data_IF_875498555953
#
_entry.id   IF_875498555953
#
_cell.length_a   1.000
_cell.length_b   1.000
_cell.length_c   1.000
_cell.angle_alpha   90.00
_cell.angle_beta   90.00
_cell.angle_gamma   90.00
#
_symmetry.space_group_name_H-M   'P 1'
#
loop_
_entity.id
_entity.type
_entity.pdbx_description
1 polymer ?
#
# COMPACT_ATOMS: atom_id res chain seq x y z
N UNK A 1 22.98 3.32 5.15
CA UNK A 1 22.12 4.19 6.36
C UNK A 1 22.38 3.88 8.07
N UNK A 2 22.78 5.00 8.06
CA UNK A 2 23.38 4.89 10.04
C UNK A 2 21.64 5.01 10.78
N UNK A 3 22.15 4.79 11.97
CA UNK A 3 21.19 4.20 12.95
C UNK A 3 20.11 5.42 13.20
N UNK A 4 20.54 6.49 13.16
CA UNK A 4 20.06 7.98 13.33
C UNK A 4 19.15 8.09 11.87
N UNK A 5 19.50 7.99 11.01
CA UNK A 5 18.52 7.64 9.91
C UNK A 5 17.33 6.85 9.85
N UNK A 6 17.44 5.53 10.45
CA UNK A 6 17.07 4.43 10.70
C UNK A 6 15.37 4.83 11.32
N UNK A 7 16.24 5.41 12.82
CA UNK A 7 15.54 6.06 13.66
C UNK A 7 14.71 6.96 13.36
N UNK A 8 14.77 7.72 12.40
CA UNK A 8 14.19 8.98 11.86
C UNK A 8 12.84 8.14 11.00
N UNK A 9 13.11 7.33 10.22
CA UNK A 9 12.03 6.47 8.92
C UNK A 9 11.03 6.04 9.95
N UNK A 10 11.65 5.26 10.97
CA UNK A 10 10.73 4.52 12.42
C UNK A 10 10.06 5.58 12.86
N UNK A 11 10.29 6.93 12.73
CA UNK A 11 9.44 7.43 13.74
C UNK A 11 8.27 7.80 12.77
N UNK A 12 8.70 8.40 11.64
CA UNK A 12 7.58 8.45 10.27
C UNK A 12 6.85 7.32 10.10
N UNK A 13 7.25 6.42 10.42
CA UNK A 13 6.61 5.13 9.81
C UNK A 13 5.23 4.89 11.38
N UNK A 14 5.85 5.34 12.42
CA UNK A 14 5.07 4.99 13.39
C UNK A 14 3.73 6.88 13.49
N UNK A 15 4.24 7.38 12.85
CA UNK A 15 2.85 8.60 12.78
C UNK A 15 2.08 8.30 11.51
N UNK A 16 2.41 7.87 10.34
CA UNK A 16 2.07 7.17 9.33
C UNK A 16 0.36 6.61 9.66
N UNK A 17 0.77 5.27 10.42
CA UNK A 17 -0.09 4.02 10.85
C UNK A 17 -1.25 4.89 11.16
N UNK A 18 -1.48 6.01 12.40
CA UNK A 18 -2.39 6.17 13.18
C UNK A 18 -3.27 7.27 12.17
N UNK A 19 -2.61 8.15 11.44
CA UNK A 19 -2.60 8.97 10.59
C UNK A 19 -3.98 7.95 9.30
N UNK A 20 -3.33 7.06 8.72
CA UNK A 20 -4.21 6.37 8.06
C UNK A 20 -5.30 5.13 8.47
N UNK A 21 -5.25 5.08 9.91
CA UNK A 21 -6.54 4.73 10.86
C UNK A 21 -7.33 5.76 11.11
N UNK A 22 -7.45 6.87 11.25
CA UNK A 22 -8.16 7.74 12.06
C UNK A 22 -9.23 8.15 10.90
N UNK A 23 -9.36 8.15 9.69
CA UNK A 23 -10.71 8.25 8.80
C UNK A 23 -11.35 6.90 8.72
N UNK A 24 -10.69 5.63 9.21
CA UNK A 24 -11.30 4.18 9.12
C UNK A 24 -12.43 4.40 9.62
N UNK A 25 -13.80 4.68 9.60
CA UNK A 25 -14.81 4.20 10.07
C UNK A 25 -15.11 3.21 10.92
N UNK A 26 -14.76 1.62 9.73
CA UNK A 26 -15.10 0.57 9.99
C UNK A 26 -13.87 0.03 10.27
N UNK A 27 -13.22 -0.01 11.39
CA UNK A 27 -12.09 -0.37 12.33
C UNK A 27 -12.00 -2.06 12.79
N UNK A 28 -13.57 -1.86 13.16
CA UNK A 28 -14.09 -3.35 13.99
C UNK A 28 -14.01 -4.33 12.46
N UNK A 29 -14.22 -3.53 11.01
CA UNK A 29 -14.45 -4.74 10.21
C UNK A 29 -13.16 -5.21 9.63
N UNK A 30 -11.98 -4.56 9.95
CA UNK A 30 -10.85 -4.04 9.46
C UNK A 30 -9.45 -5.17 9.82
N UNK A 31 -9.19 -5.55 9.45
CA UNK A 31 -7.64 -6.52 10.23
C UNK A 31 -6.68 -5.55 10.02
N UNK A 32 -6.59 -4.99 11.37
CA UNK A 32 -5.80 -3.51 11.50
C UNK A 32 -4.08 -4.06 11.40
N UNK A 33 -3.92 -5.70 12.13
CA UNK A 33 -2.93 -6.06 11.92
C UNK A 33 -2.16 -6.60 10.83
N UNK A 34 -2.85 -6.49 9.28
CA UNK A 34 -2.53 -7.01 7.92
C UNK A 34 -2.27 -5.50 7.69
N UNK A 35 -2.86 -4.25 8.15
CA UNK A 35 -2.05 -3.00 7.45
C UNK A 35 -0.45 -2.59 7.55
N UNK A 36 -0.08 -2.45 6.67
CA UNK A 36 1.50 -1.80 6.29
C UNK A 36 1.05 -0.48 5.57
N UNK A 37 2.90 -0.21 6.54
CA UNK A 37 3.21 1.40 5.84
C UNK A 37 4.77 1.17 5.48
N UNK A 38 5.31 1.91 4.53
CA UNK A 38 6.10 1.57 3.38
C UNK A 38 6.93 2.79 2.96
N UNK A 39 8.23 3.17 3.05
CA UNK A 39 9.10 4.12 2.43
C UNK A 39 10.01 3.77 1.53
N UNK A 40 9.74 4.39 0.45
CA UNK A 40 10.51 4.10 -0.51
C UNK A 40 11.08 5.27 -0.97
N UNK A 41 13.23 4.58 -1.82
CA UNK A 41 13.26 5.96 -2.36
C UNK A 41 12.90 6.48 -3.93
N UNK A 42 13.46 7.12 -4.16
CA UNK A 42 13.28 8.05 -5.82
C UNK A 42 13.13 6.89 -6.75
N UNK A 43 13.86 5.66 -6.38
CA UNK A 43 13.53 4.66 -7.41
C UNK A 43 12.56 3.24 -7.17
N UNK A 44 11.73 3.54 -6.01
CA UNK A 44 10.75 2.53 -6.22
C UNK A 44 11.44 1.43 -4.75
N UNK A 45 12.61 1.88 -4.29
CA UNK A 45 13.49 0.77 -3.48
C UNK A 45 12.50 0.71 -2.15
N UNK A 46 12.26 0.08 -1.11
CA UNK A 46 11.97 0.08 -0.18
C UNK A 46 12.90 0.16 0.76
N UNK A 47 12.73 1.38 1.39
CA UNK A 47 13.98 2.22 3.02
C UNK A 47 13.57 1.52 4.36
N UNK A 48 12.00 1.23 4.58
CA UNK A 48 11.70 1.39 5.75
C UNK A 48 10.06 0.88 5.76
N UNK A 49 9.74 -0.16 6.86
CA UNK A 49 8.34 -0.62 6.80
C UNK A 49 8.07 -1.01 8.35
N UNK A 50 6.59 -1.02 8.46
CA UNK A 50 6.31 -1.08 10.00
C UNK A 50 5.74 -2.61 10.06
N UNK A 51 5.67 -3.08 8.96
CA UNK A 51 5.14 -4.92 9.07
C UNK A 51 6.79 -5.45 7.65
N UNK A 52 7.37 -6.30 8.43
CA UNK A 52 8.62 -7.17 7.23
C UNK A 52 7.60 -8.04 6.80
N UNK A 53 6.76 -8.69 7.48
CA UNK A 53 5.72 -9.38 6.37
C UNK A 53 5.08 -9.17 5.01
N UNK A 54 5.21 -8.09 5.07
CA UNK A 54 4.46 -7.17 3.53
C UNK A 54 5.56 -6.30 2.66
N UNK A 55 7.19 -6.72 3.00
CA UNK A 55 8.03 -5.92 2.66
C UNK A 55 8.24 -6.18 0.99
N UNK A 56 8.09 -7.41 0.65
CA UNK A 56 7.82 -8.54 -0.81
C UNK A 56 7.00 -7.66 -1.46
N UNK A 57 5.59 -7.23 -0.47
CA UNK A 57 4.42 -6.90 -2.32
C UNK A 57 4.70 -5.38 -1.63
N UNK A 58 5.23 -4.79 -0.61
CA UNK A 58 5.24 -3.07 -0.91
C UNK A 58 6.34 -3.04 -2.03
N UNK A 59 7.52 -3.95 -1.99
CA UNK A 59 8.17 -3.90 -3.03
C UNK A 59 7.86 -4.11 -4.46
N UNK A 60 6.84 -5.13 -4.82
CA UNK A 60 6.51 -5.70 -5.86
C UNK A 60 5.48 -4.70 -6.28
N UNK A 61 4.37 -4.56 -5.65
CA UNK A 61 3.51 -3.36 -6.19
C UNK A 61 4.29 -2.02 -6.24
N UNK A 62 4.81 -1.29 -5.74
CA UNK A 62 5.51 -0.19 -6.06
C UNK A 62 6.84 -0.11 -7.25
N UNK A 63 6.96 -1.26 -7.98
CA UNK A 63 7.92 -1.40 -8.65
C UNK A 63 6.65 -1.34 -9.64
N UNK A 64 5.49 -1.92 -10.24
CA UNK A 64 4.65 -1.99 -11.19
C UNK A 64 3.75 -0.89 -10.89
N UNK A 65 3.72 0.11 -10.17
CA UNK A 65 2.86 1.65 -10.16
C UNK A 65 4.05 2.32 -11.09
N UNK A 66 5.26 2.11 -9.98
CA UNK A 66 6.50 3.10 -11.00
C UNK A 66 6.51 2.62 -12.37
N UNK A 67 6.84 1.55 -12.90
CA UNK A 67 7.04 1.09 -14.34
C UNK A 67 5.60 1.63 -15.35
N UNK A 68 4.32 1.56 -14.62
CA UNK A 68 3.41 1.86 -15.33
C UNK A 68 3.39 3.55 -15.36
N UNK A 69 3.01 4.65 -14.49
CA UNK A 69 3.15 5.78 -14.27
C UNK A 69 4.56 6.81 -14.39
N UNK A 70 5.63 5.88 -14.50
CA UNK A 70 7.10 6.51 -14.36
C UNK A 70 7.16 6.90 -12.77
N UNK A 71 7.85 8.28 -13.45
CA UNK A 71 8.39 9.22 -11.96
C UNK A 71 7.73 10.28 -12.10
N UNK A 72 6.48 9.97 -12.50
CA UNK A 72 5.70 11.58 -13.28
C UNK A 72 5.12 12.36 -12.04
N UNK A 73 4.72 11.36 -11.11
CA UNK A 73 3.76 11.79 -10.43
C UNK A 73 4.35 12.88 -9.01
N UNK A 74 3.37 13.87 -9.56
CA UNK A 74 3.09 15.14 -8.67
C UNK A 74 2.84 15.56 -7.05
N UNK A 75 2.91 16.52 -6.43
CA UNK A 75 2.51 16.64 -5.00
C UNK A 75 0.77 16.07 -5.15
N UNK A 76 0.10 15.68 -4.06
CA UNK A 76 -1.43 15.46 -3.88
C UNK A 76 -1.44 14.08 -5.19
N UNK A 77 -0.49 14.15 -5.54
CA UNK A 77 -1.25 12.61 -6.37
C UNK A 77 -1.31 11.59 -5.49
N UNK A 78 -2.36 10.47 -5.66
CA UNK A 78 -2.65 9.56 -4.54
C UNK A 78 -2.56 8.16 -5.91
N UNK A 79 -1.81 6.87 -6.25
CA UNK A 79 -2.25 6.26 -7.09
C UNK A 79 -2.55 5.44 -5.90
N UNK A 80 -4.03 4.57 -6.72
CA UNK A 80 -4.44 2.96 -5.79
C UNK A 80 -4.92 1.59 -6.69
N UNK A 81 -4.51 0.92 -6.22
CA UNK A 81 -4.50 -0.50 -6.32
C UNK A 81 -4.58 -1.16 -5.85
N UNK A 82 -5.32 -2.59 -6.17
CA UNK A 82 -5.19 -3.48 -5.23
C UNK A 82 -5.49 -5.39 -6.14
N UNK A 83 -4.81 -4.78 -7.28
CA UNK A 83 -4.03 -6.20 -7.98
C UNK A 83 -3.81 -6.93 -8.06
N UNK A 84 -4.14 -8.29 -7.51
CA UNK A 84 -2.86 -9.09 -7.19
C UNK A 84 -1.96 -9.61 -8.10
N UNK A 85 -2.21 -9.33 -9.26
CA UNK A 85 -1.20 -9.89 -10.67
C UNK A 85 -0.22 -8.45 -10.63
N UNK A 86 -0.26 -7.40 -10.00
CA UNK A 86 0.97 -6.32 -10.02
C UNK A 86 1.53 -5.95 -8.60
N UNK A 87 1.93 -7.29 -8.22
CA UNK A 87 2.68 -7.15 -7.22
C UNK A 87 1.84 -7.10 -5.88
N UNK A 88 0.34 -6.83 -5.55
CA UNK A 88 -0.19 -7.38 -4.64
C UNK A 88 -0.63 -8.58 -4.40
N UNK A 89 -1.04 -9.01 -2.98
CA UNK A 89 -1.05 -10.48 -2.39
C UNK A 89 -2.75 -11.21 -2.90
N UNK A 90 -3.83 -10.35 -2.65
CA UNK A 90 -5.34 -10.80 -2.62
C UNK A 90 -5.62 -9.16 -3.25
N UNK A 91 -7.36 -10.24 -3.73
CA UNK A 91 -7.74 -8.51 -4.23
C UNK A 91 -8.45 -7.63 -2.90
N UNK A 92 -8.70 -7.90 -1.93
CA UNK A 92 -9.56 -7.41 -0.83
C UNK A 92 -7.81 -6.52 -0.18
N UNK A 93 -6.74 -6.42 -0.61
CA UNK A 93 -5.92 -5.57 0.22
C UNK A 93 -5.34 -4.31 -1.07
N UNK A 94 -6.25 -2.89 -0.89
CA UNK A 94 -5.87 -1.96 -1.04
C UNK A 94 -4.64 -1.07 -1.07
N UNK A 95 -3.88 -1.27 -2.10
CA UNK A 95 -2.57 -0.55 -1.45
C UNK A 95 -2.86 1.14 -2.33
N UNK A 96 -1.71 2.57 -1.65
CA UNK A 96 -1.81 3.65 -2.05
C UNK A 96 -0.53 4.43 -2.06
N UNK A 97 -0.07 4.76 -3.16
CA UNK A 97 1.01 4.98 -2.85
C UNK A 97 1.12 6.60 -3.24
N UNK A 98 1.76 7.50 -2.84
CA UNK A 98 2.42 9.30 -3.48
C UNK A 98 2.82 9.94 -3.05
N UNK A 99 3.70 10.26 -3.74
CA UNK A 99 5.40 10.80 -4.01
C UNK A 99 5.29 11.90 -2.80
N UNK A 100 6.50 12.12 -2.29
CA UNK A 100 6.87 12.99 -1.20
C UNK A 100 7.66 13.99 -1.85
N UNK A 101 7.42 15.30 -1.76
CA UNK A 101 8.03 16.09 -2.65
C UNK A 101 8.78 16.75 -1.78
N UNK A 102 9.63 17.77 -1.93
CA UNK A 102 10.61 18.23 -1.48
C UNK A 102 11.33 19.29 -2.20
N UNK A 103 11.06 20.72 -2.20
CA UNK A 103 11.55 21.60 -2.97
C UNK A 103 11.33 21.82 -4.35
N UNK A 104 10.31 21.21 -4.81
CA UNK A 104 9.65 20.85 -5.95
C UNK A 104 9.91 19.96 -6.96
N UNK A 105 11.14 18.67 -6.05
CA UNK A 105 11.55 17.34 -6.31
C UNK A 105 10.87 16.52 -6.02
N UNK A 106 10.30 15.33 -6.38
CA UNK A 106 10.59 14.07 -5.88
C UNK A 106 11.74 13.41 -4.84
N UNK A 107 11.31 13.02 -3.97
CA UNK A 107 12.48 12.71 -2.98
C UNK A 107 12.25 11.50 -2.62
N UNK A 108 11.05 10.61 -3.05
CA UNK A 108 10.85 9.39 -2.84
C UNK A 108 9.16 9.18 -2.26
N UNK A 109 8.62 8.12 -1.56
CA UNK A 109 7.33 7.51 -2.17
C UNK A 109 6.64 7.15 -0.15
N UNK A 110 5.74 7.52 -0.30
CA UNK A 110 5.25 6.51 0.99
C UNK A 110 3.67 5.79 0.12
N UNK A 111 3.81 4.76 1.11
CA UNK A 111 3.25 3.48 0.55
C UNK A 111 2.16 2.86 1.84
N UNK A 112 1.15 2.31 1.50
CA UNK A 112 0.31 1.92 2.55
C UNK A 112 -0.78 1.18 2.04
N UNK A 113 -0.68 -0.22 2.68
CA UNK A 113 -1.54 -1.55 2.20
C UNK A 113 -2.82 -1.31 3.56
N UNK A 114 -3.96 -1.36 3.17
CA UNK A 114 -5.17 -1.53 3.98
C UNK A 114 -6.03 -2.68 3.18
N UNK A 115 -6.23 -3.75 4.67
CA UNK A 115 -7.13 -4.79 3.95
C UNK A 115 -8.61 -4.07 3.80
N UNK A 116 -9.32 -3.86 3.07
CA UNK A 116 -10.96 -3.73 2.87
C UNK A 116 -11.57 -5.42 3.12
N UNK A 117 -12.43 -4.79 3.61
CA UNK A 117 -13.80 -5.67 5.04
C UNK A 117 -14.49 -6.65 3.23
N UNK A 118 -14.77 -6.06 2.12
CA UNK A 118 -15.69 -6.64 1.45
C UNK A 118 -15.34 -5.42 -0.37
N UNK A 119 -15.34 -5.96 -1.81
CA UNK A 119 -15.52 -5.22 -2.57
C UNK A 119 -16.49 -5.68 -3.75
N UNK A 120 -17.16 -6.31 -2.88
CA UNK A 120 -18.58 -6.31 -3.99
C UNK A 120 -18.30 -8.03 -4.66
N UNK A 121 -17.92 -8.62 -4.00
CA UNK A 121 -17.43 -10.03 -4.66
C UNK A 121 -19.03 -11.49 -4.81
N UNK A 122 -18.47 -12.42 -4.74
CA UNK A 122 -20.05 -13.54 -4.91
C UNK A 122 -20.16 -13.50 -3.32
N UNK A 123 -18.65 -13.84 -2.57
CA UNK A 123 -19.46 -13.96 -1.16
C UNK A 123 -18.60 -12.44 -0.03
N UNK A 124 -19.34 -12.84 1.16
CA UNK A 124 -19.02 -11.46 2.09
C UNK A 124 -18.08 -11.61 2.20
N UNK A 125 -17.15 -10.81 2.19
CA UNK A 125 -15.84 -10.75 2.96
C UNK A 125 -14.82 -10.75 1.67
N UNK A 126 -15.15 -11.51 0.69
CA UNK A 126 -14.26 -11.61 -0.75
C UNK A 126 -13.28 -12.50 -0.58
N UNK A 127 -13.63 -13.66 0.26
CA UNK A 127 -13.24 -14.94 0.50
C UNK A 127 -14.32 -16.27 -0.07
N UNK A 128 -14.39 -15.85 -1.33
CA UNK A 128 -14.90 -17.33 -1.82
C UNK A 128 -14.32 -18.20 -2.01
N UNK A 129 -14.33 -19.22 -1.32
CA UNK A 129 -13.15 -20.75 -1.82
C UNK A 129 -14.02 -21.23 -3.30
N UNK A 130 -14.90 -20.84 -3.37
CA UNK A 130 -15.06 -21.35 -4.46
C UNK A 130 -14.93 -20.58 -5.93
N UNK A 131 -14.79 -19.42 -5.75
CA UNK A 131 -14.05 -18.48 -6.75
C UNK A 131 -13.56 -19.19 -7.87
N UNK A 132 -13.85 -19.12 -9.21
CA UNK A 132 -13.00 -20.23 -9.90
C UNK A 132 -12.25 -19.29 -10.82
N UNK A 133 -12.34 -17.82 -10.49
CA UNK A 133 -12.00 -16.62 -11.31
C UNK A 133 -11.72 -15.60 -10.73
N UNK A 134 -10.94 -14.56 -10.35
CA UNK A 134 -10.59 -13.39 -9.68
C UNK A 134 -11.60 -12.28 -9.67
N UNK A 135 -12.48 -12.03 -10.72
CA UNK A 135 -13.60 -11.22 -10.81
C UNK A 135 -15.00 -12.17 -9.72
N UNK A 136 -14.81 -12.99 -9.25
CA UNK A 136 -16.07 -13.36 -8.21
C UNK A 136 -15.38 -12.71 -6.87
N UNK A 137 -14.37 -12.51 -6.76
CA UNK A 137 -13.67 -11.84 -5.52
C UNK A 137 -13.51 -10.72 -5.51
N UNK A 138 -14.41 -9.67 -6.38
CA UNK A 138 -14.54 -8.39 -6.15
C UNK A 138 -14.27 -7.97 -7.15
N UNK A 139 -14.40 -6.36 -6.70
CA UNK A 139 -13.72 -5.34 -8.11
C UNK A 139 -11.76 -5.18 -7.53
N UNK A 140 -11.60 -5.29 -9.04
CA UNK A 140 -10.37 -5.48 -9.04
C UNK A 140 -9.85 -4.02 -9.97
N UNK A 141 -8.77 -3.02 -9.51
CA UNK A 141 -8.01 -1.74 -9.93
C UNK A 141 -7.04 -2.44 -9.99
N UNK A 142 -6.04 -1.66 -11.30
CA UNK A 142 -5.23 -1.88 -11.83
C UNK A 142 -4.53 -0.67 -11.99
#
# INVERSE_FOLDING_TARGET
>A
MSESQRDFLDSILRAMRPALMRPLASQALIDVKQIACGLLDRQGRLLATDHLGRAGTLHATSACILDYFGHELESGDVVMTNDPYSGGTRIQDLTLLTPIQSKGRNVGYAMAVCPLPDLGGNALGGNDPRALEIWAEGIRVT
#
